data_IF_427165407771
#
_entry.id   IF_427165407771
#
_cell.length_a   1.000
_cell.length_b   1.000
_cell.length_c   1.000
_cell.angle_alpha   90.00
_cell.angle_beta   90.00
_cell.angle_gamma   90.00
#
_symmetry.space_group_name_H-M   'P 1'
#
loop_
_entity.id
_entity.type
_entity.pdbx_description
1 polymer ?
#
# COMPACT_ATOMS: atom_id res chain seq x y z
N UNK A 1 13.37 13.54 -0.82
CA UNK A 1 12.12 12.58 -1.22
C UNK A 1 10.78 13.08 -0.85
N UNK A 2 9.77 13.30 -2.30
CA UNK A 2 8.86 14.04 -2.59
C UNK A 2 7.29 12.75 -3.13
N UNK A 3 6.34 12.94 -1.93
CA UNK A 3 5.34 12.11 -2.23
C UNK A 3 4.23 12.62 -2.91
N UNK A 4 3.70 12.08 -3.74
CA UNK A 4 2.41 12.43 -4.70
C UNK A 4 1.49 11.19 -4.30
N UNK A 5 0.25 12.06 -4.54
CA UNK A 5 -1.26 11.01 -4.55
C UNK A 5 -1.48 10.49 -6.01
N UNK A 6 -1.34 9.46 -6.22
CA UNK A 6 -1.62 8.81 -7.73
C UNK A 6 -3.48 9.40 -8.06
N UNK A 7 -3.52 9.82 -9.42
CA UNK A 7 -4.44 10.20 -10.19
C UNK A 7 -4.52 9.39 -11.28
N UNK A 8 -5.45 9.15 -12.14
CA UNK A 8 -5.98 8.55 -13.33
C UNK A 8 -5.26 9.21 -14.05
N UNK A 9 -4.67 10.78 -13.87
CA UNK A 9 -3.61 11.55 -14.97
C UNK A 9 -2.07 11.00 -14.79
N UNK A 10 -1.69 10.47 -13.70
CA UNK A 10 -0.42 9.95 -13.01
C UNK A 10 -0.44 8.17 -13.09
N UNK A 11 -1.31 7.48 -13.04
CA UNK A 11 -1.30 6.08 -13.17
C UNK A 11 -0.10 5.41 -13.42
N UNK A 12 -0.13 5.87 -14.84
CA UNK A 12 1.12 5.01 -15.40
C UNK A 12 2.66 5.22 -14.81
N UNK A 13 2.71 6.03 -14.35
CA UNK A 13 4.18 6.16 -12.98
C UNK A 13 4.43 5.20 -12.29
N UNK A 14 3.04 4.70 -11.61
CA UNK A 14 3.24 3.77 -10.61
C UNK A 14 3.06 2.06 -11.24
N UNK A 15 2.92 2.42 -12.61
CA UNK A 15 2.15 1.05 -13.31
C UNK A 15 3.51 -0.21 -12.95
N UNK A 16 4.90 0.45 -13.69
CA UNK A 16 6.04 -0.73 -13.44
C UNK A 16 6.84 -1.04 -12.11
N UNK A 17 5.81 -0.02 -11.02
CA UNK A 17 6.61 -0.50 -9.58
C UNK A 17 5.56 -1.57 -9.22
N UNK A 18 4.51 -1.36 -9.42
CA UNK A 18 3.27 -2.32 -9.31
C UNK A 18 3.38 -3.71 -10.15
N UNK A 19 3.91 -4.16 -11.12
CA UNK A 19 4.37 -5.15 -11.83
C UNK A 19 5.42 -5.28 -11.03
N UNK A 20 6.17 -4.81 -10.98
CA UNK A 20 7.63 -5.43 -9.86
C UNK A 20 7.24 -6.54 -8.68
N UNK A 21 6.38 -5.07 -8.18
CA UNK A 21 5.68 -5.88 -6.96
C UNK A 21 5.14 -6.85 -6.73
N UNK A 22 4.45 -7.10 -8.07
CA UNK A 22 3.40 -8.55 -8.56
C UNK A 22 4.38 -9.40 -8.69
N UNK A 23 5.46 -9.27 -9.51
CA UNK A 23 6.42 -10.19 -9.82
C UNK A 23 7.36 -10.65 -8.47
N UNK A 24 7.55 -9.74 -7.33
CA UNK A 24 7.87 -10.60 -6.42
C UNK A 24 6.89 -11.57 -5.66
N UNK A 25 6.12 -11.30 -5.93
CA UNK A 25 5.09 -12.63 -5.49
C UNK A 25 5.00 -13.43 -6.41
N UNK A 26 5.79 -13.53 -7.06
CA UNK A 26 5.96 -14.99 -8.18
C UNK A 26 4.69 -14.84 -9.39
N UNK A 27 4.28 -13.13 -9.66
CA UNK A 27 3.44 -13.57 -10.75
C UNK A 27 3.83 -12.89 -11.68
N UNK A 28 3.21 -13.40 -13.09
CA UNK A 28 4.20 -12.92 -14.24
C UNK A 28 3.57 -11.89 -14.51
N UNK A 29 5.13 -11.02 -15.53
CA UNK A 29 4.83 -9.66 -15.62
C UNK A 29 3.77 -9.59 -16.87
N UNK A 30 2.66 -8.39 -16.65
CA UNK A 30 2.12 -7.87 -16.98
C UNK A 30 1.39 -7.11 -17.07
N UNK A 31 2.56 -5.64 -18.22
CA UNK A 31 1.85 -4.25 -17.80
C UNK A 31 0.88 -3.86 -18.40
N UNK A 32 -0.12 -4.51 -19.11
CA UNK A 32 -1.16 -4.26 -19.50
C UNK A 32 -2.04 -3.95 -18.59
N UNK A 33 -2.11 -5.46 -18.03
CA UNK A 33 -3.12 -5.83 -17.25
C UNK A 33 -3.24 -4.61 -15.69
N UNK A 34 -2.28 -4.92 -15.27
CA UNK A 34 -2.00 -4.04 -14.20
C UNK A 34 -2.04 -2.42 -14.35
N UNK A 35 -1.70 -2.09 -15.37
CA UNK A 35 -2.73 -0.62 -15.84
C UNK A 35 -3.89 -0.47 -15.65
N UNK A 36 -4.62 -1.66 -16.29
CA UNK A 36 -6.18 -1.30 -16.19
C UNK A 36 -6.55 -1.73 -14.99
N UNK A 37 -6.21 -2.58 -14.45
CA UNK A 37 -6.34 -3.08 -12.57
C UNK A 37 -6.80 -1.48 -11.77
N UNK A 38 -5.07 -0.71 -11.85
CA UNK A 38 -5.26 0.01 -11.12
C UNK A 38 -6.14 1.59 -11.48
N UNK A 39 -6.17 1.61 -12.81
CA UNK A 39 -7.61 2.66 -13.54
C UNK A 39 -8.31 2.07 -12.70
N UNK A 40 -9.16 1.19 -12.75
CA UNK A 40 -10.26 0.74 -13.04
C UNK A 40 -10.53 0.86 -10.77
N UNK A 41 -9.56 0.66 -10.51
CA UNK A 41 -10.09 1.25 -8.79
C UNK A 41 -10.05 2.05 -8.50
N UNK A 42 -8.94 3.04 -9.09
CA UNK A 42 -9.04 4.80 -9.20
C UNK A 42 -10.56 5.47 -9.29
N UNK A 43 -10.77 4.59 -10.91
CA UNK A 43 -12.07 5.53 -11.42
C UNK A 43 -13.02 4.90 -10.47
N UNK A 44 -13.22 4.03 -9.62
CA UNK A 44 -14.37 3.33 -8.82
C UNK A 44 -14.38 4.18 -7.15
N UNK A 45 -13.01 4.94 -7.35
CA UNK A 45 -12.44 5.31 -5.68
C UNK A 45 -12.30 4.13 -4.87
N UNK A 46 -11.77 2.97 -5.07
CA UNK A 46 -11.99 1.90 -4.68
C UNK A 46 -10.31 1.98 -3.98
N UNK A 47 -9.68 2.74 -4.57
CA UNK A 47 -7.80 2.89 -3.66
C UNK A 47 -7.81 4.00 -3.78
N UNK A 48 -6.65 4.16 -3.01
CA UNK A 48 -6.04 5.37 -2.59
C UNK A 48 -4.19 4.92 -2.57
N UNK A 49 -3.33 5.55 -3.66
CA UNK A 49 -1.95 5.31 -3.81
C UNK A 49 -0.74 6.19 -4.12
N UNK A 50 -0.14 6.24 -3.15
CA UNK A 50 0.81 7.52 -2.71
C UNK A 50 1.92 6.39 -3.24
N UNK A 51 2.80 7.53 -4.12
CA UNK A 51 4.07 7.54 -4.55
C UNK A 51 4.75 8.35 -4.30
N UNK A 52 6.43 7.70 -3.74
CA UNK A 52 7.19 8.10 -3.79
C UNK A 52 8.68 8.47 -4.76
N UNK A 53 8.87 9.51 -4.37
CA UNK A 53 10.40 10.33 -5.55
C UNK A 53 11.32 10.21 -4.87
N UNK A 54 12.49 9.78 -5.62
CA UNK A 54 13.99 10.43 -5.30
C UNK A 54 14.45 10.81 -6.82
N UNK A 55 15.03 11.82 -6.95
CA UNK A 55 15.55 12.67 -7.64
C UNK A 55 14.32 12.53 -8.95
N UNK A 56 13.76 12.88 -8.61
CA UNK A 56 12.61 13.02 -9.45
C UNK A 56 12.04 11.56 -10.56
N UNK A 57 12.74 10.90 -9.78
CA UNK A 57 11.55 9.25 -10.38
C UNK A 57 11.50 8.36 -9.12
N UNK A 58 10.28 7.72 -9.79
CA UNK A 58 9.17 6.72 -8.50
C UNK A 58 10.00 5.77 -8.18
N UNK A 59 10.14 5.22 -7.28
CA UNK A 59 10.89 4.39 -6.20
C UNK A 59 10.13 3.66 -5.38
N UNK A 60 9.15 4.44 -4.95
CA UNK A 60 8.32 2.99 -4.15
C UNK A 60 6.90 3.45 -4.22
N UNK A 61 6.04 2.92 -3.64
CA UNK A 61 4.68 2.87 -3.87
C UNK A 61 3.86 2.59 -2.67
N UNK A 62 2.64 3.07 -2.46
CA UNK A 62 1.67 2.20 -0.96
C UNK A 62 0.03 2.40 -1.93
N UNK A 63 -0.70 1.34 -1.46
CA UNK A 63 -1.51 1.29 -1.68
C UNK A 63 -2.62 0.75 -0.90
N UNK A 64 -3.45 1.69 -0.35
CA UNK A 64 -4.66 1.49 0.28
C UNK A 64 -6.35 1.34 -0.20
N UNK A 65 -6.94 0.25 0.25
CA UNK A 65 -8.46 -0.14 -0.06
C UNK A 65 -9.28 0.65 1.04
N UNK A 66 -10.08 1.14 0.88
CA UNK A 66 -11.11 1.53 1.92
C UNK A 66 -12.34 0.39 2.34
N UNK A 67 -11.77 0.02 3.53
CA UNK A 67 -13.10 -0.87 4.18
C UNK A 67 -13.76 0.06 5.40
N UNK A 68 -14.73 -1.11 5.85
CA UNK A 68 -15.49 0.06 6.81
C UNK A 68 -16.00 -0.85 8.24
N UNK A 69 -15.94 -0.07 9.11
CA UNK A 69 -15.91 -0.94 10.53
C UNK A 69 -17.34 -0.43 10.66
N UNK A 70 -18.30 -1.60 11.09
CA UNK A 70 -19.84 -1.27 11.12
C UNK A 70 -19.75 -1.21 13.00
N UNK A 71 -18.64 -2.13 13.64
CA UNK A 71 -19.00 -1.36 14.47
C UNK A 71 -18.69 -0.15 15.42
N UNK A 72 -17.16 0.21 14.75
CA UNK A 72 -17.02 2.10 15.04
C UNK A 72 -17.93 2.74 14.06
N UNK A 73 -18.85 2.56 13.03
CA UNK A 73 -19.74 3.23 12.24
C UNK A 73 -18.92 4.08 11.24
N UNK A 74 -17.24 3.84 11.13
CA UNK A 74 -16.38 4.71 10.51
C UNK A 74 -15.92 3.85 9.46
N UNK A 75 -15.04 4.60 8.15
CA UNK A 75 -14.08 4.09 7.87
C UNK A 75 -12.73 3.42 8.18
N UNK A 76 -12.57 2.05 7.64
CA UNK A 76 -11.21 1.69 7.71
C UNK A 76 -10.04 1.88 6.50
N UNK A 77 -9.20 1.45 6.61
CA UNK A 77 -8.33 1.29 5.45
C UNK A 77 -7.20 0.11 5.59
N UNK A 78 -7.40 -0.73 4.97
CA UNK A 78 -6.57 -2.11 4.23
C UNK A 78 -5.16 -1.08 3.02
N UNK A 79 -3.95 -1.49 4.05
CA UNK A 79 -2.70 -1.43 3.19
C UNK A 79 -2.34 -2.38 2.80
N UNK A 80 -2.84 -2.97 1.18
CA UNK A 80 -2.96 -3.74 0.62
C UNK A 80 -1.45 -3.76 -0.04
N UNK A 81 -0.68 -2.75 -0.70
CA UNK A 81 0.27 -2.99 -1.67
C UNK A 81 1.62 -1.71 -0.62
N UNK A 82 2.62 -2.48 -0.21
CA UNK A 82 3.95 -1.38 -0.19
C UNK A 82 4.97 -1.95 -1.06
N UNK A 83 5.73 -1.67 -1.90
CA UNK A 83 6.83 -1.45 -2.28
C UNK A 83 7.41 -0.51 -2.66
N UNK A 84 9.07 -0.98 -2.34
CA UNK A 84 9.84 -0.07 -2.70
C UNK A 84 11.10 -0.58 -3.81
N UNK A 85 11.52 0.07 -4.55
CA UNK A 85 12.30 -0.45 -5.90
C UNK A 85 13.76 -0.80 -4.78
N UNK A 86 14.48 -1.91 -5.27
CA UNK A 86 15.57 -2.45 -4.66
C UNK A 86 16.56 -1.70 -4.58
N UNK A 87 16.90 -0.62 -5.41
CA UNK A 87 18.01 0.51 -5.55
C UNK A 87 17.62 1.42 -4.06
N UNK A 88 16.30 1.83 -4.05
CA UNK A 88 15.99 2.48 -3.31
C UNK A 88 15.79 2.50 -1.95
N UNK A 89 15.90 0.94 -1.94
CA UNK A 89 15.65 0.59 -0.43
C UNK A 89 16.36 1.34 0.99
N UNK A 90 16.57 0.93 2.09
CA UNK A 90 17.01 1.25 3.17
C UNK A 90 17.74 2.81 3.35
N UNK A 91 16.45 3.65 2.46
CA UNK A 91 16.61 5.45 2.56
C UNK A 91 15.37 5.56 3.21
N UNK A 92 14.45 4.97 4.02
CA UNK A 92 13.37 5.52 4.71
C UNK A 92 12.14 5.96 3.52
N UNK A 93 11.83 5.15 2.32
CA UNK A 93 10.91 5.32 1.75
C UNK A 93 9.77 4.77 2.45
N UNK A 94 9.87 3.33 2.20
CA UNK A 94 9.08 2.48 3.30
C UNK A 94 8.30 3.07 4.22
N UNK A 95 8.81 3.75 5.22
CA UNK A 95 8.66 4.89 6.41
C UNK A 95 7.93 5.89 5.98
N UNK A 96 8.48 7.01 4.94
CA UNK A 96 7.47 7.69 4.45
C UNK A 96 6.13 7.49 4.01
N UNK A 97 6.21 6.14 3.73
CA UNK A 97 4.84 6.08 2.61
C UNK A 97 3.76 5.70 3.89
N UNK A 98 4.33 4.75 4.72
CA UNK A 98 3.30 4.43 5.63
C UNK A 98 2.75 5.64 6.81
N UNK A 99 3.56 6.77 6.75
CA UNK A 99 3.72 8.08 7.27
C UNK A 99 2.32 8.80 6.80
N UNK A 100 2.46 8.50 5.42
CA UNK A 100 2.08 9.54 4.65
C UNK A 100 0.20 9.18 4.60
N UNK A 101 0.13 7.00 4.83
CA UNK A 101 -1.06 6.64 5.47
C UNK A 101 -1.66 7.13 6.27
N UNK A 102 -0.95 7.31 7.36
CA UNK A 102 -1.26 8.06 8.68
C UNK A 102 -1.73 9.11 8.70
N UNK A 103 -1.41 9.98 7.86
CA UNK A 103 -1.66 11.04 8.35
C UNK A 103 -3.19 11.32 7.09
N UNK A 104 -3.10 10.63 5.71
CA UNK A 104 -4.45 10.34 5.40
C UNK A 104 -5.73 9.62 6.23
N UNK A 105 -5.22 8.75 6.83
CA UNK A 105 -5.98 7.82 7.60
C UNK A 105 -7.23 8.69 8.47
N UNK A 106 -6.19 9.50 9.39
CA UNK A 106 -6.32 10.53 10.43
C UNK A 106 -7.28 11.59 9.75
N UNK A 107 -6.69 12.00 8.42
CA UNK A 107 -7.86 12.85 7.92
C UNK A 107 -9.14 12.94 7.58
N UNK A 108 -9.33 11.40 7.37
CA UNK A 108 -10.80 10.66 6.95
C UNK A 108 -11.61 10.58 8.13
N UNK A 109 -10.73 10.26 9.30
CA UNK A 109 -11.27 10.20 10.72
C UNK A 109 -11.59 8.38 10.60
N UNK A 110 -10.23 8.26 10.09
CA UNK A 110 -10.89 6.65 9.96
C UNK A 110 -10.28 5.93 11.23
N UNK A 111 -11.17 4.29 11.56
CA UNK A 111 -10.80 3.98 12.74
C UNK A 111 -9.59 3.25 13.17
N UNK A 112 -8.99 2.53 12.32
CA UNK A 112 -7.45 2.00 12.25
C UNK A 112 -7.44 1.89 10.60
N UNK A 113 -5.96 1.58 10.51
CA UNK A 113 -5.46 0.60 9.35
C UNK A 113 -4.68 -0.49 9.57
N UNK A 114 -5.08 -1.52 8.91
CA UNK A 114 -4.95 -2.76 8.63
C UNK A 114 -4.09 -3.32 8.07
N UNK A 115 -2.88 -4.26 7.93
CA UNK A 115 -2.22 -5.01 6.92
C UNK A 115 -1.98 -6.66 7.09
N UNK A 116 -1.64 -7.50 6.25
CA UNK A 116 -1.17 -8.60 6.19
C UNK A 116 0.59 -9.09 6.05
N UNK A 117 1.39 -9.43 6.44
CA UNK A 117 2.53 -9.67 6.03
C UNK A 117 2.87 -11.14 6.20
N UNK A 118 3.88 -11.57 5.70
CA UNK A 118 4.02 -12.77 5.63
C UNK A 118 5.03 -13.28 7.27
N UNK A 119 4.72 -14.03 8.06
CA UNK A 119 4.81 -15.06 9.10
C UNK A 119 6.42 -14.48 9.21
N UNK A 120 7.92 -14.79 7.95
CA UNK A 120 9.00 -14.79 7.95
C UNK A 120 9.53 -13.28 7.64
N UNK A 121 9.16 -12.55 7.13
CA UNK A 121 9.42 -11.12 6.39
C UNK A 121 9.39 -10.16 7.83
N UNK A 122 10.70 -10.87 8.52
CA UNK A 122 11.03 -10.02 9.71
C UNK A 122 10.94 -8.60 9.44
N UNK A 123 12.16 -8.43 8.65
CA UNK A 123 12.08 -6.39 8.06
C UNK A 123 11.31 -5.96 7.97
N UNK A 124 9.93 -6.56 7.43
CA UNK A 124 8.61 -5.83 7.43
C UNK A 124 7.79 -5.64 8.89
N UNK A 125 8.34 -6.14 8.96
CA UNK A 125 7.36 -6.43 10.87
C UNK A 125 8.13 -5.43 11.62
N UNK A 126 9.51 -5.35 11.72
CA UNK A 126 10.08 -4.57 12.49
C UNK A 126 9.68 -2.91 11.80
N UNK A 127 9.19 -2.68 11.07
CA UNK A 127 9.33 -1.66 10.14
C UNK A 127 7.49 -0.71 10.94
N UNK A 128 6.71 -1.86 10.85
CA UNK A 128 5.51 -2.15 11.64
C UNK A 128 5.52 -1.50 12.69
N UNK A 129 6.06 -2.17 13.34
CA UNK A 129 6.20 -1.87 14.83
C UNK A 129 6.97 -0.97 15.29
N UNK A 130 7.83 -0.44 14.82
CA UNK A 130 8.49 0.86 15.14
C UNK A 130 7.23 2.03 14.72
N UNK A 131 6.53 1.80 14.04
CA UNK A 131 5.65 2.53 13.40
C UNK A 131 4.42 2.76 13.72
N UNK A 132 3.98 2.06 15.31
CA UNK A 132 3.21 1.87 16.78
C UNK A 132 2.59 0.73 15.70
N UNK A 133 2.29 0.46 14.87
CA UNK A 133 1.62 -1.09 14.87
C UNK A 133 1.83 -2.38 15.62
N UNK A 134 0.66 -2.81 15.60
CA UNK A 134 0.85 -4.42 16.44
C UNK A 134 -0.14 -5.64 16.06
N UNK A 135 0.77 -6.71 16.23
CA UNK A 135 -0.17 -8.12 15.79
C UNK A 135 -1.29 -7.88 16.93
N UNK A 136 -2.34 -8.40 15.71
CA UNK A 136 -3.97 -8.34 16.74
C UNK A 136 -3.89 -10.01 16.77
N UNK A 137 -3.83 -9.92 18.16
CA UNK A 137 -3.44 -11.15 18.63
C UNK A 137 -4.99 -11.92 18.79
N UNK A 138 -6.26 -11.08 19.04
CA UNK A 138 -7.75 -11.53 19.69
C UNK A 138 -8.68 -11.85 18.46
N UNK A 139 -8.16 -12.01 16.93
CA UNK A 139 -8.56 -12.52 16.13
C UNK A 139 -7.94 -13.70 15.38
N UNK A 140 -8.75 -14.28 14.58
CA UNK A 140 -7.92 -15.55 13.74
C UNK A 140 -8.85 -14.78 12.16
N UNK A 141 -7.83 -15.20 11.34
CA UNK A 141 -7.73 -14.42 9.78
C UNK A 141 -8.01 -16.02 8.81
N UNK A 142 -9.58 -16.07 8.87
CA UNK A 142 -10.32 -16.82 7.59
C UNK A 142 -9.94 -16.46 5.97
N UNK A 143 -9.24 -17.42 5.30
CA UNK A 143 -9.53 -17.36 3.77
C UNK A 143 -10.03 -18.62 2.64
N UNK A 144 -10.84 -18.16 2.23
CA UNK A 144 -10.98 -19.38 1.07
C UNK A 144 -10.77 -18.95 -0.11
N UNK A 145 -9.98 -19.58 -1.07
CA UNK A 145 -9.73 -19.28 -2.59
C UNK A 145 -10.31 -19.63 -3.76
N UNK A 146 -10.45 -19.31 -4.35
CA UNK A 146 -11.84 -19.52 -5.66
C UNK A 146 -10.99 -20.67 -6.67
#
# INVERSE_FOLDING_TARGET
MEMKTVTLATVKEVVPLFNAYREFYNQPSDLEQAEQFLKERLQKEESIIFLAYLDAQPVGFVQLFPIFSSVAMKKAFLLNDLFVAEHARKQGVAMRLIKECYAYCKNEDARYITLETATDNKQAQKLYEKLGMKIDQDVFHYIKYW
#
